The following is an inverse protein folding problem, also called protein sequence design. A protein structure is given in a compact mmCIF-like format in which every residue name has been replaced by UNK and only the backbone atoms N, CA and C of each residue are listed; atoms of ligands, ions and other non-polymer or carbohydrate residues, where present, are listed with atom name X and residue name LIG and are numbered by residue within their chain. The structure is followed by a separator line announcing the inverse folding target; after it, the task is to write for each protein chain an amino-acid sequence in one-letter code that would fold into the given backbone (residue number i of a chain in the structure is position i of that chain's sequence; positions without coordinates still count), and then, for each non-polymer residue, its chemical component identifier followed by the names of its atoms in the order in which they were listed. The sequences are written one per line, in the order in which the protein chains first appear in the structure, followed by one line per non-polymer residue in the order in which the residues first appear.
data_IF_829652096032
#
_entry.id   IF_829652096032
#
_cell.length_a   1.000
_cell.length_b   1.000
_cell.length_c   1.000
_cell.angle_alpha   90.00
_cell.angle_beta   90.00
_cell.angle_gamma   90.00
#
_symmetry.space_group_name_H-M   'P 1'
#
loop_
_entity.id
_entity.type
_entity.pdbx_description
1 polymer ?
#
# COMPACT_ATOMS: atom_id res chain seq x y z
N UNK A 1 -49.64 41.22 -0.85
CA UNK A 1 -49.26 43.30 -1.09
C UNK A 1 -47.74 42.88 0.09
N UNK A 2 -48.22 42.93 1.07
CA UNK A 2 -47.24 43.41 2.22
C UNK A 2 -45.95 42.90 1.96
N UNK A 3 -46.30 41.70 1.61
CA UNK A 3 -44.67 41.15 0.70
C UNK A 3 -43.62 41.32 -0.10
N UNK A 4 -44.62 42.00 -1.26
CA UNK A 4 -44.14 42.39 -2.19
C UNK A 4 -43.25 43.81 -2.27
N UNK A 5 -43.67 44.77 -1.68
CA UNK A 5 -43.65 45.68 -0.85
C UNK A 5 -42.66 45.49 0.10
N UNK A 6 -42.31 44.76 0.43
CA UNK A 6 -40.94 44.82 1.89
C UNK A 6 -40.07 44.67 0.71
N UNK A 7 -39.95 43.30 0.15
CA UNK A 7 -39.09 42.38 -1.04
C UNK A 7 -38.66 43.98 -1.97
N UNK A 8 -39.33 44.45 -2.47
CA UNK A 8 -38.73 45.74 -3.77
C UNK A 8 -38.22 47.07 -2.66
N UNK A 9 -38.47 47.41 -0.95
CA UNK A 9 -37.87 48.44 -0.19
C UNK A 9 -36.53 47.79 0.16
N UNK A 10 -36.47 46.65 0.62
CA UNK A 10 -35.02 45.62 0.65
C UNK A 10 -34.00 46.09 -0.86
N UNK A 11 -34.51 45.17 -1.73
CA UNK A 11 -34.13 45.52 -2.58
C UNK A 11 -33.44 46.73 -2.98
N UNK A 12 -34.12 47.85 -3.04
CA UNK A 12 -34.02 49.24 -3.29
C UNK A 12 -32.95 49.84 -2.43
N UNK A 13 -32.95 49.40 -1.03
CA UNK A 13 -31.99 49.88 0.11
C UNK A 13 -31.02 49.39 -0.21
N UNK A 14 -30.64 48.19 -0.40
CA UNK A 14 -29.38 47.43 -0.53
C UNK A 14 -28.64 47.79 -1.93
N UNK A 15 -29.56 48.34 -3.02
CA UNK A 15 -29.18 48.83 -4.26
C UNK A 15 -28.25 50.29 -3.96
N UNK A 16 -29.22 51.43 -3.25
CA UNK A 16 -28.89 52.09 -2.88
C UNK A 16 -27.37 52.38 -1.99
N UNK A 17 -27.26 51.37 -0.58
CA UNK A 17 -26.52 51.32 -0.17
C UNK A 17 -24.90 50.56 -1.11
N UNK A 18 -25.15 49.93 -1.81
CA UNK A 18 -24.13 49.08 -2.48
C UNK A 18 -23.69 50.73 -3.18
N UNK A 19 -24.11 51.19 -4.12
CA UNK A 19 -23.83 52.58 -4.81
C UNK A 19 -23.68 53.35 -3.67
N UNK A 20 -23.79 53.48 -2.64
CA UNK A 20 -23.31 54.59 -1.57
C UNK A 20 -21.52 53.80 -1.61
N UNK A 21 -21.46 52.51 -1.05
CA UNK A 21 -20.42 51.48 -0.59
C UNK A 21 -19.35 52.16 -1.62
N UNK A 22 -19.83 51.59 -3.24
CA UNK A 22 -18.62 51.64 -4.26
C UNK A 22 -18.06 53.64 -4.38
N UNK A 23 -19.11 54.52 -4.75
CA UNK A 23 -19.32 55.47 -4.88
C UNK A 23 -18.38 56.90 -3.98
N UNK A 24 -18.73 56.32 -2.46
CA UNK A 24 -18.17 57.26 -1.65
C UNK A 24 -17.53 56.78 -0.44
N UNK A 25 -17.83 56.04 -0.12
CA UNK A 25 -17.85 55.03 1.25
C UNK A 25 -15.99 54.67 0.58
N UNK A 26 -15.76 53.56 0.25
CA UNK A 26 -14.46 53.03 -0.38
C UNK A 26 -13.57 54.21 -0.70
N UNK A 27 -13.65 54.76 -1.45
CA UNK A 27 -12.67 56.16 -2.12
C UNK A 27 -12.72 57.21 -1.16
N UNK A 28 -13.19 57.31 -0.19
CA UNK A 28 -13.17 58.46 0.90
C UNK A 28 -12.93 57.49 2.14
N UNK A 29 -12.65 56.45 2.36
CA UNK A 29 -12.26 55.80 3.49
C UNK A 29 -11.13 55.84 4.33
N UNK A 30 -10.38 56.80 3.56
CA UNK A 30 -8.69 56.95 4.23
C UNK A 30 -7.58 55.15 3.78
N UNK A 31 -8.23 54.16 3.35
CA UNK A 31 -7.56 53.32 3.22
C UNK A 31 -7.16 52.94 1.45
N UNK A 32 -5.86 53.44 1.54
CA UNK A 32 -5.68 53.61 -0.13
C UNK A 32 -6.07 51.72 -0.92
N UNK A 33 -5.80 50.99 -0.22
CA UNK A 33 -5.71 49.60 -0.73
C UNK A 33 -7.06 49.02 -1.26
N UNK A 34 -8.25 50.02 -0.01
CA UNK A 34 -9.62 49.39 -0.42
C UNK A 34 -10.08 50.44 -1.15
N UNK A 35 -9.45 51.37 -1.41
CA UNK A 35 -10.15 52.52 -2.40
C UNK A 35 -9.46 52.00 -3.25
N UNK A 36 -8.44 51.00 -4.33
CA UNK A 36 -8.06 50.88 -5.21
C UNK A 36 -8.59 49.58 -5.66
N UNK A 37 -8.88 48.29 -4.79
CA UNK A 37 -9.26 47.26 -4.83
C UNK A 37 -11.37 46.97 -5.33
N UNK A 38 -12.04 48.42 -4.47
CA UNK A 38 -13.63 47.94 -5.34
C UNK A 38 -13.75 49.27 -5.78
N UNK A 39 -14.26 48.69 -7.28
CA UNK A 39 -14.66 49.42 -7.96
C UNK A 39 -15.83 48.84 -8.74
N UNK A 40 -16.24 48.01 -8.23
CA UNK A 40 -17.53 46.82 -8.89
C UNK A 40 -18.37 45.99 -7.82
N UNK A 41 -19.92 45.52 -8.00
CA UNK A 41 -20.41 45.11 -7.21
C UNK A 41 -19.48 43.82 -6.71
N UNK A 42 -18.73 43.22 -7.73
CA UNK A 42 -17.82 41.62 -7.33
C UNK A 42 -16.86 42.31 -6.65
N UNK A 43 -16.18 43.07 -6.60
CA UNK A 43 -15.24 43.67 -5.55
C UNK A 43 -15.61 43.26 -4.46
N UNK A 44 -16.83 44.00 -4.24
CA UNK A 44 -17.75 44.50 -2.63
C UNK A 44 -18.17 42.75 -2.46
N UNK A 45 -18.86 41.71 -3.50
CA UNK A 45 -18.79 40.75 -2.72
C UNK A 45 -17.70 40.05 -2.51
N UNK A 46 -16.46 39.98 -2.75
CA UNK A 46 -15.27 39.44 -2.80
C UNK A 46 -14.61 39.99 -1.46
N UNK A 47 -14.89 41.10 -1.08
CA UNK A 47 -14.03 41.82 -0.15
C UNK A 47 -14.65 41.47 1.28
N UNK A 48 -16.43 41.89 1.05
CA UNK A 48 -17.31 41.63 2.19
C UNK A 48 -17.84 40.01 2.44
N UNK A 49 -17.09 39.24 1.42
CA UNK A 49 -17.40 37.97 1.39
C UNK A 49 -19.08 37.37 1.35
N UNK A 50 -20.06 38.44 1.19
CA UNK A 50 -21.19 38.23 1.18
C UNK A 50 -21.56 39.11 -0.26
N UNK A 51 -22.88 38.45 -0.73
CA UNK A 51 -22.91 38.20 -2.59
C UNK A 51 -24.33 39.88 -1.92
N UNK A 52 -23.86 41.21 -2.91
CA UNK A 52 -24.70 42.37 -2.37
C UNK A 52 -25.68 42.56 -3.73
N UNK A 53 -26.09 41.14 -4.37
CA UNK A 53 -26.94 41.06 -5.75
C UNK A 53 -27.93 40.05 -5.21
N UNK A 54 -28.19 39.47 -4.15
CA UNK A 54 -29.32 38.89 -3.90
C UNK A 54 -30.06 39.44 -3.60
N UNK A 55 -32.00 38.60 -4.11
CA UNK A 55 -32.84 38.97 -4.00
C UNK A 55 -33.30 38.87 -2.64
N UNK A 56 -34.40 39.08 -2.54
CA UNK A 56 -35.06 39.11 -0.86
C UNK A 56 -35.37 38.05 -0.76
N UNK A 57 -35.87 36.56 -1.77
CA UNK A 57 -36.64 35.75 -1.76
C UNK A 57 -35.71 34.50 -1.38
N UNK A 58 -34.44 34.57 -1.69
CA UNK A 58 -33.23 33.75 -1.12
C UNK A 58 -32.83 34.27 0.21
N UNK A 59 -33.71 32.72 1.11
CA UNK A 59 -33.50 32.61 2.89
C UNK A 59 -32.18 32.29 3.34
N UNK A 60 -31.68 32.50 4.01
CA UNK A 60 -29.88 31.67 4.50
C UNK A 60 -30.27 31.82 6.16
N UNK A 61 -29.98 31.11 6.70
CA UNK A 61 -29.47 31.55 8.47
C UNK A 61 -28.08 32.32 8.86
N UNK A 62 -28.22 33.05 9.57
CA UNK A 62 -26.73 33.46 9.98
C UNK A 62 -25.80 32.69 9.80
N UNK A 63 -25.85 31.40 10.63
CA UNK A 63 -24.68 30.41 10.48
C UNK A 63 -24.30 29.88 9.33
N UNK A 64 -25.64 29.82 8.73
CA UNK A 64 -25.11 29.25 7.07
C UNK A 64 -24.50 30.02 5.95
N UNK A 65 -24.41 31.41 6.34
CA UNK A 65 -23.48 32.40 5.57
C UNK A 65 -22.67 32.89 6.01
N UNK A 66 -22.19 32.56 7.38
CA UNK A 66 -21.01 32.95 7.98
C UNK A 66 -19.97 31.67 7.33
N UNK A 67 -20.26 30.90 7.59
CA UNK A 67 -19.98 29.34 7.61
C UNK A 67 -19.24 29.46 5.68
N UNK A 68 -20.68 29.85 4.80
CA UNK A 68 -20.02 30.54 3.13
C UNK A 68 -19.23 30.94 3.11
N UNK A 69 -19.58 32.69 3.98
CA UNK A 69 -18.54 33.63 3.59
C UNK A 69 -16.72 32.91 4.32
N UNK A 70 -16.73 32.19 5.31
CA UNK A 70 -15.66 31.85 5.93
C UNK A 70 -14.81 30.89 4.30
N UNK A 71 -15.64 29.92 4.27
CA UNK A 71 -15.57 28.70 3.11
C UNK A 71 -14.90 29.39 1.33
N UNK A 72 -15.54 30.88 1.33
CA UNK A 72 -15.07 31.67 0.17
C UNK A 72 -13.84 31.88 0.61
N UNK A 73 -13.53 32.67 2.07
CA UNK A 73 -12.43 33.16 2.04
C UNK A 73 -11.18 32.08 2.19
N UNK A 74 -11.39 31.08 2.46
CA UNK A 74 -10.36 29.93 2.91
C UNK A 74 -10.14 29.26 1.36
N UNK A 75 -10.64 29.35 0.43
CA UNK A 75 -10.48 28.63 -0.65
C UNK A 75 -10.04 29.85 -2.07
N UNK A 76 -10.38 31.26 -1.60
CA UNK A 76 -9.57 32.10 -2.27
C UNK A 76 -7.93 32.37 -1.64
N UNK A 77 -7.89 32.18 0.16
CA UNK A 77 -6.21 31.53 0.04
C UNK A 77 -5.51 30.49 -0.45
N UNK A 78 -6.52 29.78 -0.64
CA UNK A 78 -6.40 27.87 -1.20
C UNK A 78 -5.50 28.41 -3.15
N UNK A 79 -6.33 28.97 -3.25
CA UNK A 79 -6.32 29.71 -4.61
C UNK A 79 -5.09 30.34 -4.83
N UNK A 80 -4.48 30.90 -4.05
CA UNK A 80 -3.45 31.98 -3.92
C UNK A 80 -4.25 33.84 -4.66
N UNK A 81 -5.52 33.38 -5.03
CA UNK A 81 -6.53 34.66 -4.97
C UNK A 81 -6.03 36.06 -4.05
N UNK A 82 -6.03 35.50 -2.60
CA UNK A 82 -6.12 36.29 -1.75
C UNK A 82 -4.97 37.14 -1.74
N UNK A 83 -4.48 38.49 -1.50
CA UNK A 83 -3.65 39.18 -1.41
C UNK A 83 -3.04 39.32 -0.29
N UNK A 84 -1.77 39.26 -0.28
CA UNK A 84 -0.94 39.15 1.45
C UNK A 84 -0.62 37.89 1.94
N UNK A 85 -1.06 36.70 1.08
CA UNK A 85 -0.59 35.11 1.52
C UNK A 85 0.16 34.61 0.32
N UNK A 86 0.48 35.16 -0.25
CA UNK A 86 1.43 34.92 -1.83
C UNK A 86 2.82 34.30 -1.08
N UNK A 87 3.65 34.67 -0.45
CA UNK A 87 4.93 34.58 0.73
C UNK A 87 4.56 33.38 1.69
N UNK A 88 3.72 32.74 1.95
CA UNK A 88 3.15 31.99 3.06
C UNK A 88 3.50 30.53 2.69
N UNK A 89 4.36 29.58 2.76
CA UNK A 89 4.17 28.61 2.19
C UNK A 89 2.58 27.90 3.22
N UNK A 90 1.43 27.68 2.51
CA UNK A 90 0.60 26.95 2.97
C UNK A 90 0.97 25.51 3.65
N UNK A 91 0.45 25.18 4.58
CA UNK A 91 0.70 23.40 5.04
C UNK A 91 0.45 22.77 4.45
N UNK A 92 0.80 21.78 3.54
CA UNK A 92 0.36 21.12 2.40
C UNK A 92 -0.66 20.09 2.76
N UNK A 93 -0.21 19.61 4.25
CA UNK A 93 -0.93 19.09 5.41
C UNK A 93 -2.57 19.56 5.27
N UNK A 94 -3.11 21.13 5.60
CA UNK A 94 -4.03 21.38 6.07
C UNK A 94 -4.82 21.52 4.75
N UNK A 95 -4.25 21.79 3.54
CA UNK A 95 -4.37 22.06 2.48
C UNK A 95 -5.23 20.77 1.56
N UNK A 96 -4.68 19.66 2.06
CA UNK A 96 -4.97 18.65 1.32
C UNK A 96 -6.07 18.01 2.22
N UNK A 97 -5.92 18.30 3.32
CA UNK A 97 -7.46 18.38 4.42
C UNK A 97 -8.25 18.85 4.28
N UNK A 98 -8.43 20.31 3.54
CA UNK A 98 -9.39 21.23 3.01
C UNK A 98 -10.38 20.58 1.91
N UNK A 99 -9.56 20.38 1.02
CA UNK A 99 -9.66 19.81 -0.89
C UNK A 99 -10.40 18.41 -0.72
N UNK A 100 -9.93 17.98 0.28
CA UNK A 100 -10.41 16.56 0.64
C UNK A 100 -11.63 16.05 1.89
N UNK A 101 -12.74 17.54 1.68
CA UNK A 101 -13.95 17.34 1.95
C UNK A 101 -14.01 18.79 3.20
N UNK A 102 -12.70 19.11 3.96
CA UNK A 102 -13.08 19.81 5.09
C UNK A 102 -13.82 21.40 4.72
N UNK A 103 -13.82 21.31 3.21
CA UNK A 103 -14.54 22.81 2.64
C UNK A 103 -16.11 22.06 1.98
N UNK A 104 -16.56 21.28 2.66
CA UNK A 104 -18.03 20.90 2.67
C UNK A 104 -18.55 20.75 3.56
N UNK A 105 -19.39 21.03 4.30
CA UNK A 105 -20.02 21.28 5.75
C UNK A 105 -20.47 19.62 6.28
N UNK A 106 -21.00 18.70 4.65
CA UNK A 106 -21.77 17.55 4.92
C UNK A 106 -20.65 16.39 4.84
N UNK A 107 -19.84 16.74 4.02
CA UNK A 107 -18.34 15.38 4.19
C UNK A 107 -18.02 15.92 5.38
N UNK A 108 -17.18 16.85 6.17
CA UNK A 108 -16.92 16.99 7.15
C UNK A 108 -18.11 16.74 8.34
N UNK A 109 -18.86 16.65 8.38
CA UNK A 109 -19.84 16.39 9.37
C UNK A 109 -19.99 14.49 9.54
N UNK A 110 -19.54 14.34 8.02
CA UNK A 110 -19.53 13.07 7.70
C UNK A 110 -18.50 12.26 8.55
N UNK A 111 -17.14 12.83 8.68
CA UNK A 111 -16.16 12.23 9.21
C UNK A 111 -16.25 12.54 10.42
N UNK A 112 -16.66 13.71 11.02
CA UNK A 112 -17.18 14.03 12.77
C UNK A 112 -17.56 12.58 12.94
N UNK A 113 -19.35 12.35 12.33
CA UNK A 113 -19.73 11.38 12.54
C UNK A 113 -19.18 10.02 12.20
N UNK A 114 -18.46 9.74 11.38
CA UNK A 114 -17.35 8.52 11.09
C UNK A 114 -16.74 8.28 12.55
N UNK A 115 -16.14 9.37 13.07
CA UNK A 115 -15.13 9.02 14.56
C UNK A 115 -15.58 8.87 15.49
N UNK A 116 -17.04 9.39 15.91
CA UNK A 116 -17.88 9.43 16.96
C UNK A 116 -18.60 7.79 16.77
N UNK A 117 -19.46 7.49 15.43
CA UNK A 117 -20.43 6.64 15.40
C UNK A 117 -20.06 5.79 13.92
N UNK A 118 -18.96 5.01 13.89
CA UNK A 118 -18.00 4.09 13.00
C UNK A 118 -19.32 3.02 11.97
N UNK A 119 -20.05 2.90 13.54
CA UNK A 119 -21.55 1.39 13.36
C UNK A 119 -22.63 2.20 12.18
N UNK A 120 -22.66 3.56 11.99
CA UNK A 120 -23.56 4.18 11.03
C UNK A 120 -23.03 3.71 9.57
N UNK A 121 -21.88 3.54 9.51
CA UNK A 121 -20.86 3.50 7.87
C UNK A 121 -20.79 1.93 7.95
N UNK A 122 -20.44 1.31 8.54
CA UNK A 122 -19.82 -0.26 8.58
C UNK A 122 -21.10 -0.98 7.72
N UNK A 123 -20.16 -1.32 6.74
CA UNK A 123 -21.04 -2.53 6.01
C UNK A 123 -20.05 -3.64 5.97
N UNK A 124 -20.30 -4.89 6.46
CA UNK A 124 -19.80 -5.83 6.18
C UNK A 124 -19.24 -6.36 4.89
N UNK A 125 -20.25 -6.11 4.12
CA UNK A 125 -20.12 -6.46 2.57
C UNK A 125 -18.70 -5.84 2.43
N UNK A 126 -18.68 -4.51 2.11
CA UNK A 126 -17.79 -3.81 2.19
C UNK A 126 -16.52 -3.41 2.57
N UNK A 127 -16.43 -4.20 3.71
CA UNK A 127 -15.11 -4.52 4.13
C UNK A 127 -13.73 -3.49 3.49
N UNK A 128 -12.38 -2.80 3.67
CA UNK A 128 -11.44 -3.01 2.95
C UNK A 128 -10.55 -4.02 3.23
N UNK A 129 -9.35 -4.50 2.80
CA UNK A 129 -8.95 -5.35 2.45
C UNK A 129 -9.45 -6.77 2.89
N UNK A 130 -10.67 -7.41 2.09
CA UNK A 130 -11.12 -8.83 2.29
C UNK A 130 -10.01 -9.38 2.05
N UNK A 131 -10.11 -10.72 2.52
CA UNK A 131 -9.29 -12.01 1.95
C UNK A 131 -9.78 -12.31 0.92
N UNK A 132 -9.03 -13.20 -0.41
CA UNK A 132 -9.43 -14.04 -0.90
C UNK A 132 -10.23 -15.23 -0.90
N UNK A 133 -10.29 -15.73 0.10
CA UNK A 133 -10.88 -16.96 0.83
C UNK A 133 -12.03 -16.05 1.04
N UNK A 134 -12.31 -14.71 2.02
CA UNK A 134 -13.77 -14.09 2.31
C UNK A 134 -14.07 -13.96 0.78
N UNK A 135 -14.15 -13.27 0.22
CA UNK A 135 -14.11 -13.33 -1.39
C UNK A 135 -14.71 -14.46 -1.90
N UNK A 136 -14.28 -15.53 -1.91
CA UNK A 136 -14.76 -16.96 -2.36
C UNK A 136 -16.01 -16.96 -1.69
N UNK A 137 -16.35 -16.99 0.31
CA UNK A 137 -17.32 -17.36 0.77
C UNK A 137 -18.42 -16.34 0.29
N UNK A 138 -18.34 -14.73 -0.31
CA UNK A 138 -19.40 -13.71 -0.59
C UNK A 138 -19.87 -14.10 -1.87
N UNK A 139 -18.96 -15.18 -3.07
CA UNK A 139 -19.16 -15.40 -4.04
C UNK A 139 -19.94 -16.42 -3.90
N UNK A 140 -19.66 -17.27 -3.48
CA UNK A 140 -20.32 -18.89 -3.06
C UNK A 140 -21.96 -18.43 -2.79
N UNK A 141 -21.61 -17.61 -1.50
CA UNK A 141 -23.15 -16.84 -0.62
C UNK A 141 -24.07 -16.19 -1.61
N UNK A 142 -23.56 -15.57 -2.90
CA UNK A 142 -24.21 -15.14 -4.06
C UNK A 142 -25.06 -15.65 -5.04
N UNK A 143 -24.10 -16.67 -5.00
CA UNK A 143 -24.56 -17.07 -6.08
C UNK A 143 -25.85 -18.44 -6.26
N UNK A 144 -26.01 -18.99 -4.73
CA UNK A 144 -26.58 -19.80 -4.92
C UNK A 144 -27.85 -19.11 -3.71
N UNK A 145 -29.38 -19.87 -3.79
CA UNK A 145 -30.48 -19.47 -2.89
C UNK A 145 -30.01 -19.52 -1.78
N UNK A 146 -30.21 -18.46 -0.70
CA UNK A 146 -29.25 -18.42 0.91
C UNK A 146 -30.54 -19.73 1.08
N UNK A 147 -30.01 -21.12 1.59
CA UNK A 147 -31.17 -21.42 2.53
C UNK A 147 -30.00 -22.02 4.12
N UNK A 148 -30.67 -22.89 4.72
CA UNK A 148 -29.55 -23.19 5.94
C UNK A 148 -28.18 -24.23 5.27
N UNK A 149 -28.76 -25.31 4.41
CA UNK A 149 -27.46 -25.88 3.93
C UNK A 149 -26.61 -25.30 2.83
N UNK A 150 -27.11 -24.23 2.36
CA UNK A 150 -26.38 -23.61 1.42
C UNK A 150 -25.48 -22.85 1.90
N UNK A 151 -25.57 -21.89 3.26
CA UNK A 151 -25.33 -21.00 4.19
C UNK A 151 -24.22 -22.31 4.89
N UNK A 152 -24.29 -23.17 4.86
CA UNK A 152 -23.36 -24.35 6.19
C UNK A 152 -22.75 -25.03 5.15
N UNK A 153 -22.80 -25.11 3.56
CA UNK A 153 -21.45 -25.51 2.79
C UNK A 153 -20.84 -24.28 2.44
N UNK A 154 -21.31 -22.95 2.03
CA UNK A 154 -20.57 -21.84 2.10
C UNK A 154 -19.34 -21.40 2.97
N UNK A 155 -19.47 -21.72 4.49
CA UNK A 155 -18.79 -21.52 5.81
C UNK A 155 -17.80 -22.66 5.83
N UNK A 156 -18.55 -24.18 5.17
CA UNK A 156 -17.16 -25.32 5.40
C UNK A 156 -16.31 -24.83 4.30
N UNK A 157 -16.45 -24.30 3.44
CA UNK A 157 -15.37 -24.56 2.09
C UNK A 157 -14.38 -23.06 2.49
N UNK A 158 -15.33 -22.11 3.15
CA UNK A 158 -14.19 -20.94 3.93
C UNK A 158 -13.60 -21.43 4.81
N UNK A 159 -13.98 -22.48 5.83
CA UNK A 159 -13.25 -23.11 7.03
C UNK A 159 -11.70 -23.61 6.62
N UNK A 160 -12.37 -24.73 5.17
CA UNK A 160 -11.48 -25.68 5.21
C UNK A 160 -9.98 -24.68 4.34
N UNK A 161 -10.40 -23.67 3.64
CA UNK A 161 -9.69 -22.62 3.31
C UNK A 161 -8.62 -22.03 4.29
N UNK A 162 -9.37 -21.92 5.27
CA UNK A 162 -8.83 -21.46 6.79
C UNK A 162 -7.62 -21.84 7.52
N UNK A 163 -7.75 -23.37 7.11
CA UNK A 163 -7.38 -24.25 7.93
C UNK A 163 -6.01 -24.58 7.05
N UNK A 164 -6.34 -24.41 5.58
CA UNK A 164 -4.76 -24.13 5.14
C UNK A 164 -4.10 -23.50 5.27
N UNK A 165 -4.63 -21.89 5.36
CA UNK A 165 -3.27 -21.02 5.28
C UNK A 165 -3.00 -21.08 7.08
N UNK A 166 -3.98 -21.48 7.75
CA UNK A 166 -3.75 -21.27 9.89
C UNK A 166 -2.45 -22.17 9.41
N UNK A 167 -2.11 -23.38 8.92
CA UNK A 167 -1.47 -24.66 9.95
C UNK A 167 -0.08 -24.47 8.47
N UNK A 168 0.06 -22.86 8.05
CA UNK A 168 1.44 -23.10 6.91
C UNK A 168 3.22 -23.16 8.15
N UNK A 169 4.01 -23.84 7.94
CA UNK A 169 4.96 -23.55 8.22
C UNK A 169 6.03 -22.62 7.63
N UNK A 170 6.67 -21.49 8.82
CA UNK A 170 7.49 -20.48 8.36
C UNK A 170 8.87 -21.41 7.81
N UNK A 171 9.09 -21.25 6.73
CA UNK A 171 10.39 -21.94 5.79
C UNK A 171 11.58 -20.86 6.07
N UNK A 172 11.13 -19.44 5.40
CA UNK A 172 12.37 -18.43 5.36
C UNK A 172 11.72 -16.88 6.16
N UNK A 173 12.64 -15.80 5.65
CA UNK A 173 12.12 -14.40 5.51
C UNK A 173 12.92 -13.54 5.15
N UNK A 174 12.32 -12.32 4.59
CA UNK A 174 13.47 -11.34 4.01
C UNK A 174 13.11 -9.74 4.30
N UNK A 175 14.25 -9.07 5.00
CA UNK A 175 13.67 -7.61 5.16
C UNK A 175 14.10 -6.94 4.05
N UNK A 176 13.29 -6.05 3.71
CA UNK A 176 13.83 -4.79 2.97
C UNK A 176 14.42 -3.94 3.02
N UNK A 177 14.41 -3.67 4.76
CA UNK A 177 15.70 -2.84 4.59
C UNK A 177 16.54 -3.07 6.26
N UNK A 178 17.75 -2.41 6.23
CA UNK A 178 19.10 -2.97 7.26
C UNK A 178 18.07 -2.49 8.49
N UNK A 179 17.46 -1.57 8.95
CA UNK A 179 17.02 -1.03 10.31
C UNK A 179 15.91 -2.01 10.33
N UNK A 180 15.62 -3.37 11.24
CA UNK A 180 14.71 -4.07 11.31
C UNK A 180 13.53 -3.40 11.78
N UNK A 181 13.41 -2.08 12.28
CA UNK A 181 12.44 -1.33 12.89
C UNK A 181 11.45 -0.58 12.04
N UNK A 182 11.62 -0.85 10.69
CA UNK A 182 10.99 -0.30 9.27
C UNK A 182 11.12 -1.34 8.11
N UNK A 183 10.61 -0.68 7.24
CA UNK A 183 10.44 -1.67 6.10
C UNK A 183 9.41 -2.77 6.16
N UNK A 184 9.41 -3.41 4.89
CA UNK A 184 8.56 -4.31 4.60
C UNK A 184 9.26 -5.95 4.76
N UNK A 185 9.13 -6.68 5.47
CA UNK A 185 9.61 -8.05 6.14
C UNK A 185 8.64 -9.07 4.95
N UNK A 186 9.15 -9.75 4.39
CA UNK A 186 8.27 -11.03 3.26
C UNK A 186 8.45 -12.21 4.13
N UNK A 187 7.69 -12.66 4.37
CA UNK A 187 7.54 -14.40 4.89
C UNK A 187 7.06 -15.50 3.68
N UNK A 188 8.07 -16.74 3.95
CA UNK A 188 7.75 -17.96 2.80
C UNK A 188 7.30 -18.47 4.17
N UNK A 189 5.60 -19.27 3.80
CA UNK A 189 5.25 -20.32 4.33
C UNK A 189 5.21 -21.75 3.17
N UNK A 190 5.29 -22.66 3.85
CA UNK A 190 4.89 -23.73 3.03
C UNK A 190 3.47 -24.95 3.85
N UNK A 191 2.38 -25.16 3.22
CA UNK A 191 1.72 -26.26 3.50
C UNK A 191 2.51 -27.35 4.23
N UNK A 192 1.50 -27.99 4.98
CA UNK A 192 2.02 -29.32 5.57
C UNK A 192 1.33 -31.12 4.76
N UNK A 193 0.60 -30.35 4.24
CA UNK A 193 0.01 -31.15 3.07
C UNK A 193 0.80 -31.58 2.07
N UNK A 194 0.68 -33.03 1.15
CA UNK A 194 1.53 -33.28 0.24
C UNK A 194 0.37 -33.45 -0.74
N UNK A 195 0.44 -32.87 -2.36
CA UNK A 195 1.42 -32.03 -2.48
C UNK A 195 2.04 -30.93 -1.32
N UNK A 196 3.27 -30.29 -1.74
CA UNK A 196 3.78 -29.32 -0.77
C UNK A 196 3.01 -27.93 -1.77
N UNK A 197 2.16 -27.05 -1.20
CA UNK A 197 2.31 -25.75 -1.83
C UNK A 197 3.00 -24.38 -1.01
N UNK A 198 3.67 -23.61 -1.77
CA UNK A 198 4.12 -22.49 -1.01
C UNK A 198 3.03 -21.40 -0.88
N UNK A 199 3.46 -20.66 -0.16
CA UNK A 199 2.86 -19.13 0.09
C UNK A 199 3.76 -18.18 0.93
N UNK A 200 3.64 -17.00 0.68
CA UNK A 200 4.15 -15.56 0.62
C UNK A 200 3.05 -14.50 1.52
N UNK A 201 3.25 -13.62 2.09
CA UNK A 201 2.94 -12.81 3.17
C UNK A 201 3.63 -11.48 2.98
N UNK A 202 3.61 -10.43 3.13
CA UNK A 202 4.13 -9.06 3.89
C UNK A 202 3.97 -9.13 5.51
N UNK A 203 4.55 -8.36 5.98
CA UNK A 203 4.44 -7.68 6.91
C UNK A 203 5.22 -5.83 7.19
N UNK A 204 4.68 -5.07 7.07
CA UNK A 204 4.94 -3.62 7.06
C UNK A 204 5.59 -3.30 8.36
N UNK A 205 6.36 -3.42 8.69
CA UNK A 205 7.10 -2.64 9.94
C UNK A 205 7.00 -1.60 10.47
N UNK A 206 6.69 -0.01 9.71
CA UNK A 206 6.46 0.72 9.70
C UNK A 206 4.81 0.80 10.65
N UNK A 207 3.87 0.11 10.40
CA UNK A 207 2.39 0.18 11.23
C UNK A 207 2.63 -0.85 12.54
N UNK A 208 4.24 -0.63 13.03
CA UNK A 208 3.96 -1.29 14.53
C UNK A 208 4.59 -0.14 15.30
N UNK A 209 3.60 0.61 16.08
CA UNK A 209 3.63 1.22 16.79
C UNK A 209 4.11 1.38 17.99
N UNK A 210 4.67 1.16 18.93
CA UNK A 210 5.21 0.95 20.52
C UNK A 210 4.32 -0.39 20.71
N UNK A 211 4.83 -1.28 19.68
CA UNK A 211 4.19 -2.89 19.76
C UNK A 211 2.85 -2.91 19.58
N UNK A 212 2.00 -2.07 19.06
CA UNK A 212 0.59 -1.89 18.73
C UNK A 212 1.15 -2.09 17.20
N UNK A 213 0.28 -3.57 16.32
CA UNK A 213 0.25 -3.36 15.26
C UNK A 213 -1.50 -2.97 14.74
N UNK A 214 -1.23 -2.18 13.63
CA UNK A 214 -2.13 -1.66 13.03
C UNK A 214 -2.82 -3.30 12.02
N UNK A 215 -4.11 -3.18 12.19
CA UNK A 215 -5.17 -4.44 11.47
C UNK A 215 -4.52 -4.63 10.02
N UNK A 216 -3.85 -3.63 9.30
CA UNK A 216 -3.18 -3.72 7.60
C UNK A 216 -1.71 -4.00 8.05
N UNK A 217 -1.49 -3.83 9.16
CA UNK A 217 0.11 -4.03 9.04
C UNK A 217 0.84 -5.49 8.24
N UNK A 218 -0.11 -7.10 8.09
CA UNK A 218 -0.11 -8.01 7.77
C UNK A 218 -0.89 -8.04 6.45
N UNK A 219 -0.28 -8.61 5.21
CA UNK A 219 -1.15 -9.24 4.55
C UNK A 219 -1.81 -10.18 4.60
N UNK A 220 -2.82 -10.74 4.11
CA UNK A 220 -3.08 -12.32 3.93
C UNK A 220 -1.85 -13.02 3.10
N UNK A 221 -2.31 -14.30 3.55
CA UNK A 221 -0.92 -15.74 2.61
C UNK A 221 -1.67 -15.81 1.01
N UNK A 222 -0.89 -15.42 0.23
CA UNK A 222 -0.73 -15.67 -1.20
C UNK A 222 0.10 -16.95 -1.67
N UNK A 223 -0.85 -17.82 -2.69
CA UNK A 223 -0.19 -18.35 -2.88
C UNK A 223 1.18 -18.08 -3.93
N UNK A 224 1.89 -19.29 -3.81
CA UNK A 224 2.90 -18.84 -4.87
C UNK A 224 2.47 -20.28 -6.43
N UNK A 225 1.76 -19.80 -7.42
CA UNK A 225 2.07 -20.34 -8.28
C UNK A 225 2.70 -21.13 -9.52
N UNK A 226 4.41 -21.15 -8.96
CA UNK A 226 5.34 -21.60 -9.91
C UNK A 226 5.54 -22.91 -9.49
N UNK A 227 5.58 -23.62 -10.37
CA UNK A 227 6.37 -25.27 -10.09
C UNK A 227 7.53 -25.43 -9.84
N UNK A 228 7.51 -26.17 -8.09
CA UNK A 228 8.90 -26.28 -6.94
C UNK A 228 8.62 -27.82 -6.79
N UNK A 229 9.42 -28.61 -7.10
CA UNK A 229 9.44 -29.59 -6.74
C UNK A 229 10.23 -30.03 -5.12
N UNK A 230 9.08 -29.67 -4.22
CA UNK A 230 9.66 -29.78 -2.47
C UNK A 230 10.81 -30.78 -2.30
N UNK A 231 10.80 -32.10 -3.29
CA UNK A 231 11.48 -33.29 -2.86
C UNK A 231 12.83 -33.46 -3.43
N UNK A 232 13.49 -32.08 -4.27
CA UNK A 232 14.49 -31.80 -4.72
C UNK A 232 15.26 -30.89 -3.94
N UNK A 233 14.48 -30.05 -3.24
CA UNK A 233 14.93 -28.47 -3.24
C UNK A 233 16.01 -29.24 -2.21
N UNK A 234 16.80 -28.13 -2.27
CA UNK A 234 18.67 -27.90 -1.35
C UNK A 234 18.58 -26.88 -0.45
N UNK A 235 18.60 -27.07 0.26
CA UNK A 235 18.48 -26.10 1.48
C UNK A 235 17.11 -25.27 1.54
N UNK A 236 16.67 -24.31 1.98
CA UNK A 236 15.53 -23.44 2.08
C UNK A 236 15.32 -22.33 0.74
N UNK A 237 14.25 -22.51 0.41
CA UNK A 237 13.70 -21.03 -0.38
C UNK A 237 13.72 -20.15 -0.01
N UNK A 238 14.22 -18.82 -1.45
CA UNK A 238 14.21 -17.77 -0.27
C UNK A 238 13.92 -16.09 -1.38
N UNK A 239 12.62 -15.80 -0.36
CA UNK A 239 12.26 -14.27 -1.24
C UNK A 239 13.57 -13.23 -0.94
N UNK A 240 13.42 -12.43 -2.00
CA UNK A 240 14.24 -11.32 -1.78
C UNK A 240 13.68 -10.36 -2.83
N UNK A 241 13.59 -9.22 -2.13
CA UNK A 241 12.62 -7.60 -2.95
C UNK A 241 14.06 -6.40 -3.93
N UNK A 242 14.07 -7.14 -4.94
CA UNK A 242 15.32 -6.67 -6.28
C UNK A 242 14.15 -5.87 -7.22
N UNK A 243 14.66 -4.44 -7.46
CA UNK A 243 14.24 -4.08 -9.37
C UNK A 243 12.64 -3.86 -9.16
N UNK A 244 12.37 -3.01 -8.16
CA UNK A 244 10.74 -2.99 -6.93
C UNK A 244 10.09 -4.07 -7.40
N UNK A 245 11.07 -5.53 -7.53
CA UNK A 245 9.93 -7.30 -7.81
C UNK A 245 10.50 -7.82 -6.39
N UNK A 246 9.47 -8.72 -5.99
CA UNK A 246 9.65 -9.65 -5.38
C UNK A 246 9.67 -11.25 -6.01
N UNK A 247 11.19 -11.68 -6.00
CA UNK A 247 11.72 -12.62 -6.30
C UNK A 247 11.64 -13.69 -5.46
N UNK A 248 11.50 -15.15 -5.61
CA UNK A 248 11.50 -16.56 -5.32
C UNK A 248 12.89 -17.22 -5.79
N UNK A 249 14.04 -17.85 -5.11
CA UNK A 249 15.24 -18.20 -5.62
C UNK A 249 14.90 -19.54 -4.62
N UNK A 250 15.56 -20.41 -5.37
CA UNK A 250 15.29 -21.91 -4.81
C UNK A 250 16.73 -22.75 -5.61
N UNK A 251 16.67 -23.89 -4.80
CA UNK A 251 18.06 -24.95 -5.60
C UNK A 251 17.48 -26.42 -5.98
N UNK A 252 17.61 -26.75 -6.62
CA UNK A 252 17.11 -28.05 -7.12
C UNK A 252 18.37 -29.21 -7.48
N UNK A 253 18.35 -30.39 -6.71
CA UNK A 253 19.74 -31.46 -7.26
C UNK A 253 18.91 -32.67 -7.99
N UNK A 254 19.55 -32.87 -9.19
CA UNK A 254 18.87 -33.83 -10.04
C UNK A 254 19.87 -34.75 -10.36
N UNK A 255 19.70 -36.29 -10.03
CA UNK A 255 20.61 -37.31 -9.66
C UNK A 255 21.05 -37.79 -11.27
N UNK A 256 22.18 -38.31 -11.71
CA UNK A 256 22.81 -38.70 -12.82
C UNK A 256 22.15 -39.93 -13.26
N UNK A 257 21.67 -40.50 -14.47
CA UNK A 257 20.93 -41.82 -14.96
C UNK A 257 21.85 -42.25 -14.86
N UNK A 258 23.02 -42.49 -15.40
CA UNK A 258 23.82 -43.32 -15.93
C UNK A 258 25.50 -43.36 -15.29
N UNK A 259 26.24 -44.59 -15.77
CA UNK A 259 27.79 -44.47 -14.89
C UNK A 259 28.66 -43.86 -15.61
N UNK A 260 28.29 -42.65 -16.47
CA UNK A 260 29.48 -41.44 -16.52
C UNK A 260 27.96 -39.78 -16.50
N UNK A 261 27.08 -40.03 -16.07
CA UNK A 261 26.12 -39.02 -15.79
C UNK A 261 26.45 -38.12 -14.22
N UNK A 262 26.95 -37.39 -14.29
CA UNK A 262 27.17 -36.48 -12.68
C UNK A 262 25.83 -36.23 -12.04
N UNK A 263 25.98 -35.53 -11.19
CA UNK A 263 24.78 -34.90 -10.66
C UNK A 263 24.49 -33.99 -10.33
N UNK A 264 23.92 -33.02 -10.50
CA UNK A 264 23.66 -31.53 -10.85
C UNK A 264 22.91 -30.80 -9.72
N UNK A 265 23.27 -29.32 -9.51
CA UNK A 265 22.48 -28.76 -8.73
C UNK A 265 22.35 -27.33 -9.18
N UNK A 266 21.28 -27.23 -9.34
CA UNK A 266 20.59 -26.06 -10.25
C UNK A 266 19.96 -24.86 -9.45
N UNK A 267 19.97 -23.57 -9.67
CA UNK A 267 19.74 -22.37 -9.26
C UNK A 267 18.52 -22.08 -10.12
N UNK A 268 17.32 -21.88 -9.81
CA UNK A 268 16.10 -21.58 -10.42
C UNK A 268 15.53 -20.04 -9.63
N UNK A 269 15.12 -18.94 -10.42
CA UNK A 269 14.36 -17.93 -10.17
C UNK A 269 12.92 -17.56 -10.31
N UNK A 270 11.93 -17.33 -9.84
CA UNK A 270 10.49 -16.89 -10.37
C UNK A 270 10.24 -15.58 -9.95
N UNK A 271 10.12 -14.68 -11.15
CA UNK A 271 9.35 -13.25 -10.41
C UNK A 271 7.72 -13.10 -10.23
N UNK A 272 7.30 -12.26 -9.03
CA UNK A 272 6.37 -11.67 -8.86
C UNK A 272 5.90 -10.80 -9.72
N UNK A 273 4.79 -10.80 -10.60
CA UNK A 273 4.05 -9.63 -10.99
C UNK A 273 3.69 -8.65 -10.07
N UNK A 274 2.91 -7.30 -11.06
CA UNK A 274 1.77 -6.60 -10.36
C UNK A 274 -0.01 -7.06 -9.82
N UNK A 275 0.07 -8.61 -10.60
CA UNK A 275 -1.01 -9.13 -9.89
C UNK A 275 -0.85 -10.25 -9.23
N UNK A 276 0.41 -10.28 -8.81
CA UNK A 276 0.54 -10.99 -7.94
C UNK A 276 0.84 -12.71 -8.50
N UNK A 277 0.94 -12.95 -9.47
CA UNK A 277 1.75 -14.56 -10.22
C UNK A 277 2.80 -14.28 -10.62
N UNK A 278 3.29 -15.24 -10.34
CA UNK A 278 4.87 -16.04 -10.22
C UNK A 278 4.90 -16.62 -11.97
N UNK A 279 6.54 -15.88 -12.66
CA UNK A 279 6.35 -16.83 -13.76
C UNK A 279 6.88 -18.07 -13.35
N UNK A 280 7.00 -18.46 -14.26
CA UNK A 280 7.65 -20.13 -14.97
C UNK A 280 9.40 -20.07 -14.56
N UNK A 281 9.91 -21.43 -13.80
CA UNK A 281 10.83 -21.08 -12.70
C UNK A 281 11.92 -21.00 -13.95
N UNK A 282 13.06 -19.92 -14.23
CA UNK A 282 13.82 -19.66 -14.88
C UNK A 282 14.80 -20.02 -13.98
N UNK A 283 16.01 -20.97 -14.92
CA UNK A 283 17.08 -21.32 -14.91
C UNK A 283 17.89 -21.01 -14.77
N UNK A 284 18.41 -20.14 -13.83
CA UNK A 284 19.80 -19.25 -13.64
C UNK A 284 21.52 -19.45 -14.09
N UNK A 285 21.44 -21.13 -12.86
CA UNK A 285 22.98 -21.17 -13.43
C UNK A 285 22.81 -23.01 -12.48
N UNK A 286 23.69 -23.92 -13.29
CA UNK A 286 23.99 -24.92 -12.58
C UNK A 286 25.74 -25.63 -12.67
N UNK A 287 25.56 -25.99 -11.63
CA UNK A 287 26.99 -26.71 -11.27
C UNK A 287 26.81 -28.88 -11.27
N UNK A 288 27.79 -29.10 -11.12
CA UNK A 288 28.08 -30.68 -11.09
C UNK A 288 28.91 -30.92 -10.65
N UNK A 289 29.06 -32.26 -10.15
CA UNK A 289 29.99 -32.80 -8.82
C UNK A 289 30.94 -33.51 -10.13
N UNK A 290 31.13 -33.35 -11.11
CA UNK A 290 32.30 -34.32 -12.27
C UNK A 290 33.76 -33.62 -11.95
N UNK A 291 34.59 -34.33 -11.21
CA UNK A 291 35.74 -33.14 -11.10
C UNK A 291 36.46 -33.48 -12.23
N UNK A 292 36.06 -33.79 -13.37
CA UNK A 292 37.00 -33.73 -14.91
C UNK A 292 36.30 -32.58 -15.55
N UNK A 293 35.12 -31.84 -15.29
CA UNK A 293 34.75 -30.53 -16.03
C UNK A 293 35.39 -29.46 -14.49
N UNK A 294 36.15 -29.56 -13.59
CA UNK A 294 36.66 -28.72 -12.46
C UNK A 294 38.15 -28.28 -13.31
N UNK A 295 38.38 -27.36 -14.13
CA UNK A 295 39.46 -26.96 -14.97
C UNK A 295 40.26 -25.67 -14.08
N UNK A 296 39.26 -24.61 -13.30
CA UNK A 296 39.70 -23.96 -12.27
C UNK A 296 39.71 -24.37 -10.99
N UNK A 297 40.65 -23.61 -9.70
CA UNK A 297 40.47 -23.87 -8.68
C UNK A 297 39.16 -23.76 -7.77
N UNK A 298 38.45 -22.70 -8.69
CA UNK A 298 36.97 -22.45 -8.37
C UNK A 298 35.66 -23.57 -8.57
N UNK A 299 35.94 -24.10 -9.51
CA UNK A 299 35.23 -25.47 -10.21
C UNK A 299 35.03 -26.61 -9.20
N UNK A 300 36.02 -26.99 -8.17
CA UNK A 300 36.50 -27.27 -7.16
C UNK A 300 35.43 -27.22 -5.75
N UNK A 301 35.54 -25.93 -5.66
CA UNK A 301 34.86 -25.74 -4.60
C UNK A 301 33.28 -25.75 -3.87
N UNK A 302 33.02 -26.61 -5.45
CA UNK A 302 31.37 -26.81 -5.08
C UNK A 302 31.38 -28.58 -4.80
N UNK A 303 32.22 -29.46 -4.80
CA UNK A 303 31.90 -30.68 -4.66
C UNK A 303 31.30 -31.24 -3.26
N UNK A 304 31.58 -30.12 -2.21
CA UNK A 304 31.00 -30.38 -0.52
C UNK A 304 29.73 -30.23 -0.79
N UNK A 305 28.72 -29.52 -1.73
CA UNK A 305 27.46 -29.14 -1.43
C UNK A 305 26.71 -30.52 -1.86
N UNK A 306 27.45 -31.31 -2.66
CA UNK A 306 26.78 -33.04 -3.16
C UNK A 306 26.85 -34.16 -2.08
N UNK A 307 27.54 -33.30 -0.84
CA UNK A 307 28.18 -34.33 -0.20
C UNK A 307 27.70 -34.10 1.41
N UNK A 308 27.56 -32.99 1.76
CA UNK A 308 27.18 -31.96 2.91
C UNK A 308 25.62 -33.09 2.83
N UNK A 309 25.16 -32.67 4.55
CA UNK A 309 24.55 -33.34 6.13
C UNK A 309 23.96 -32.23 5.37
N UNK A 310 23.92 -30.86 5.96
CA UNK A 310 23.44 -29.22 6.23
C UNK A 310 23.60 -28.59 5.11
N UNK A 311 22.71 -28.13 4.48
CA UNK A 311 23.18 -27.31 2.93
C UNK A 311 22.12 -26.15 3.74
N UNK A 312 22.35 -25.06 3.65
CA UNK A 312 21.69 -23.52 3.93
C UNK A 312 22.31 -22.82 2.72
N UNK A 313 21.32 -22.01 2.65
CA UNK A 313 20.42 -20.68 1.88
C UNK A 313 20.69 -19.66 2.44
N UNK A 314 21.56 -18.46 1.46
CA UNK A 314 21.43 -16.92 2.19
C UNK A 314 20.88 -16.49 0.30
N UNK A 315 20.15 -15.32 1.05
CA UNK A 315 19.77 -14.25 -0.22
C UNK A 315 19.78 -12.55 0.51
N UNK A 316 20.61 -11.95 -0.17
CA UNK A 316 20.80 -10.39 0.57
C UNK A 316 21.05 -10.02 -0.56
N UNK A 317 20.39 -8.17 -0.70
CA UNK A 317 20.56 -7.10 -1.64
C UNK A 317 21.51 -6.41 -1.00
N UNK A 318 22.80 -5.86 -1.78
CA UNK A 318 23.46 -4.87 -1.53
C UNK A 318 23.67 -3.78 -2.36
N UNK A 319 22.53 -2.46 -1.73
CA UNK A 319 22.65 -1.13 -1.87
C UNK A 319 24.01 -0.59 -2.71
N UNK A 320 24.88 -1.06 -2.20
CA UNK A 320 26.14 -0.18 -2.93
C UNK A 320 26.72 -0.62 -4.25
N UNK A 321 26.83 -1.71 -4.45
CA UNK A 321 27.23 -2.92 -5.51
C UNK A 321 25.51 -2.56 -6.96
N UNK A 322 24.41 -2.27 -6.04
CA UNK A 322 23.07 -2.97 -6.51
C UNK A 322 23.38 -4.32 -7.25
N UNK A 323 23.43 -5.19 -6.35
CA UNK A 323 23.48 -6.79 -6.63
C UNK A 323 23.14 -7.30 -5.67
N UNK A 324 22.25 -8.34 -6.17
CA UNK A 324 21.55 -9.52 -4.97
C UNK A 324 22.42 -10.84 -4.97
N UNK A 325 22.56 -11.11 -3.92
CA UNK A 325 23.59 -12.59 -4.03
C UNK A 325 22.71 -13.24 -3.79
N UNK A 326 22.46 -14.52 -4.18
CA UNK A 326 22.08 -15.62 -3.65
C UNK A 326 23.03 -16.65 -3.43
N UNK A 327 23.21 -17.80 -2.60
CA UNK A 327 23.81 -18.56 -2.35
C UNK A 327 23.23 -19.73 -1.52
N UNK A 328 24.27 -20.87 -1.96
CA UNK A 328 23.85 -22.31 -1.60
C UNK A 328 25.34 -22.71 -1.11
N UNK A 329 25.34 -22.78 0.67
CA UNK A 329 26.20 -23.12 1.01
C UNK A 329 26.44 -24.29 1.88
N UNK A 330 27.23 -24.84 2.05
CA UNK A 330 27.61 -26.06 2.88
C UNK A 330 27.43 -25.67 4.30
N UNK A 331 26.09 -26.11 5.18
CA UNK A 331 26.83 -25.67 6.80
C UNK A 331 27.07 -27.00 7.72
N UNK A 332 27.57 -27.70 7.38
CA UNK A 332 28.37 -28.92 8.48
C UNK A 332 29.70 -28.47 8.95
N UNK A 333 29.49 -28.16 9.92
CA UNK A 333 30.82 -28.00 10.87
C UNK A 333 30.60 -26.41 11.16
N UNK A 334 29.96 -25.36 10.97
CA UNK A 334 29.41 -24.46 10.99
C UNK A 334 29.22 -23.85 12.53
N UNK A 335 29.99 -23.44 13.14
CA UNK A 335 29.75 -23.11 14.63
C UNK A 335 29.80 -21.71 15.19
N UNK A 336 29.82 -21.00 14.13
CA UNK A 336 29.91 -19.80 14.42
C UNK A 336 29.50 -19.12 13.03
N UNK A 337 29.08 -17.56 12.97
CA UNK A 337 29.37 -16.42 12.03
C UNK A 337 30.61 -16.72 11.53
N UNK A 338 30.65 -16.32 10.17
CA UNK A 338 32.11 -16.36 9.06
C UNK A 338 31.21 -15.57 8.30
N UNK A 339 32.35 -14.95 7.47
CA UNK A 339 32.31 -14.11 6.11
C UNK A 339 32.72 -14.32 4.95
N UNK A 340 32.87 -15.78 5.11
CA UNK A 340 34.41 -16.51 4.07
C UNK A 340 33.52 -17.59 4.12
N UNK A 341 32.93 -17.92 3.08
CA UNK A 341 32.39 -19.40 2.09
C UNK A 341 32.82 -20.26 2.22
N UNK A 342 33.00 -21.19 3.08
CA UNK A 342 33.41 -22.58 2.74
C UNK A 342 32.53 -23.38 1.23
N UNK A 343 32.84 -23.04 0.40
CA UNK A 343 32.03 -23.83 -0.32
C UNK A 343 30.59 -23.85 -0.90
N UNK A 344 30.31 -22.51 -1.55
CA UNK A 344 28.93 -21.96 -1.81
C UNK A 344 28.98 -21.60 -3.40
N UNK A 345 27.54 -21.83 -3.73
CA UNK A 345 27.69 -21.92 -5.07
C UNK A 345 26.28 -20.36 -5.13
N UNK A 346 27.18 -19.39 -5.54
CA UNK A 346 26.74 -18.46 -5.08
C UNK A 346 26.53 -17.37 -6.65
N UNK A 347 25.66 -16.80 -6.78
CA UNK A 347 25.33 -15.88 -7.62
C UNK A 347 24.60 -14.35 -7.23
N UNK A 348 25.47 -13.06 -8.41
CA UNK A 348 25.33 -12.21 -8.03
C UNK A 348 24.56 -11.52 -9.43
N UNK A 349 23.22 -11.14 -9.18
CA UNK A 349 22.52 -10.60 -10.07
C UNK A 349 22.37 -8.76 -10.48
#
# INVERSE_FOLDING_TARGET
MSTTISSELNQGYRSALLAYYIGQYAPNSGDTTLSNMIKTPDDVYEYLLIDPLVTNDVQTSRVAQAMSSIQQYINSIALNMEPGYNTQALDATQLKRWNNGADQYAVWGGYVELDSYPENYIDPTLRQDQTSCFNDLITELNQKTVSNDTAQQAVMGYLNEFEQVANLTIVSGYATDKDQTKGIYYLLGKSTSSPVQYYWRSFDMSLNVDNVLASNAWSEWYPINTSINDALIQGKPRLAYFNNRLYLFWFERAEGNGPNESDTIMAYSSQCDFSRNWSSPYLMSTIDNDTANHTSSDDKYCDKLFTAKYLCTACGYNANDNSLLISLYCGDGVSAYTESGYNDFSLAI
#
